data_IF_732310997369
#
_entry.id   IF_732310997369
#
_cell.length_a   1.000
_cell.length_b   1.000
_cell.length_c   1.000
_cell.angle_alpha   90.00
_cell.angle_beta   90.00
_cell.angle_gamma   90.00
#
_symmetry.space_group_name_H-M   'P 1'
#
loop_
_entity.id
_entity.type
_entity.pdbx_description
1 polymer ?
#
# COMPACT_ATOMS: atom_id res chain seq x y z
N UNK A 1 25.95 -51.71 -24.76
CA UNK A 1 24.41 -52.15 -25.35
C UNK A 1 23.55 -51.27 -24.37
N UNK A 2 23.10 -50.37 -25.32
CA UNK A 2 22.17 -49.27 -26.03
C UNK A 2 20.59 -50.41 -25.88
N UNK A 3 19.65 -49.74 -26.31
CA UNK A 3 18.42 -50.44 -26.43
C UNK A 3 17.77 -49.84 -24.93
N UNK A 4 16.55 -49.19 -24.63
CA UNK A 4 15.27 -48.60 -26.03
C UNK A 4 14.41 -48.12 -24.93
N UNK A 5 13.95 -46.63 -26.02
CA UNK A 5 13.03 -45.35 -25.83
C UNK A 5 11.13 -46.62 -26.21
N UNK A 6 10.37 -45.91 -26.03
CA UNK A 6 8.97 -45.94 -26.52
C UNK A 6 8.20 -47.23 -25.58
N UNK A 7 7.12 -46.96 -24.51
CA UNK A 7 5.93 -46.76 -25.45
C UNK A 7 4.78 -46.08 -24.55
N UNK A 8 3.91 -45.03 -24.59
CA UNK A 8 2.92 -44.48 -24.12
C UNK A 8 1.87 -44.31 -24.95
N UNK A 9 0.61 -44.41 -25.08
CA UNK A 9 -0.21 -43.54 -25.50
C UNK A 9 -1.39 -44.11 -25.08
N UNK A 10 -1.99 -42.79 -23.63
CA UNK A 10 -2.58 -41.85 -23.99
C UNK A 10 -4.45 -42.19 -24.13
N UNK A 11 -5.18 -43.21 -23.62
CA UNK A 11 -6.56 -43.16 -23.40
C UNK A 11 -7.50 -42.22 -22.89
N UNK A 12 -7.50 -40.73 -22.71
CA UNK A 12 -8.69 -40.07 -22.33
C UNK A 12 -8.59 -38.98 -23.14
N UNK A 13 -8.24 -39.09 -24.51
CA UNK A 13 -8.18 -38.19 -25.77
C UNK A 13 -9.77 -39.02 -26.55
N UNK A 14 -10.09 -39.88 -26.46
CA UNK A 14 -11.28 -40.21 -27.25
C UNK A 14 -12.93 -40.81 -26.96
N UNK A 15 -12.85 -39.98 -26.05
CA UNK A 15 -14.00 -40.36 -24.93
C UNK A 15 -15.17 -38.93 -25.41
N UNK A 16 -14.75 -37.76 -25.91
CA UNK A 16 -15.00 -36.14 -25.99
C UNK A 16 -15.34 -36.17 -27.73
N UNK A 17 -15.07 -36.85 -28.29
CA UNK A 17 -15.35 -36.44 -29.75
C UNK A 17 -16.98 -36.62 -30.24
N UNK A 18 -17.76 -37.36 -29.27
CA UNK A 18 -19.42 -37.63 -29.87
C UNK A 18 -20.18 -36.66 -29.27
N UNK A 19 -20.06 -35.78 -29.59
CA UNK A 19 -21.26 -34.75 -28.71
C UNK A 19 -21.65 -33.29 -30.07
N UNK A 20 -22.51 -33.72 -30.87
CA UNK A 20 -23.17 -32.73 -31.60
C UNK A 20 -23.83 -31.41 -31.13
N UNK A 21 -23.38 -30.64 -32.54
CA UNK A 21 -23.76 -29.27 -32.10
C UNK A 21 -22.88 -28.56 -31.64
N UNK A 22 -22.95 -27.41 -32.25
CA UNK A 22 -22.74 -25.74 -32.10
C UNK A 22 -22.01 -24.84 -31.01
N UNK A 23 -21.28 -25.74 -29.71
CA UNK A 23 -20.96 -24.99 -28.65
C UNK A 23 -19.27 -24.05 -28.81
N UNK A 24 -18.76 -25.17 -30.46
CA UNK A 24 -17.34 -24.14 -30.50
C UNK A 24 -18.03 -23.01 -31.37
N UNK A 25 -19.17 -22.86 -32.46
CA UNK A 25 -19.31 -21.71 -33.06
C UNK A 25 -19.86 -19.99 -32.03
N UNK A 26 -20.59 -21.00 -31.07
CA UNK A 26 -21.71 -19.75 -29.94
C UNK A 26 -20.48 -19.34 -29.21
N UNK A 27 -19.26 -19.87 -28.88
CA UNK A 27 -18.32 -18.92 -27.91
C UNK A 27 -17.37 -18.09 -29.10
N UNK A 28 -17.71 -18.05 -30.46
CA UNK A 28 -16.66 -16.87 -31.29
C UNK A 28 -17.89 -15.87 -31.70
N UNK A 29 -18.61 -15.92 -31.22
CA UNK A 29 -20.04 -14.49 -31.72
C UNK A 29 -20.83 -14.34 -30.45
N UNK A 30 -19.96 -14.35 -29.53
CA UNK A 30 -20.12 -13.71 -27.99
C UNK A 30 -19.79 -12.37 -28.59
N UNK A 31 -20.85 -11.26 -28.13
CA UNK A 31 -20.63 -9.70 -28.31
C UNK A 31 -19.66 -9.67 -27.76
N UNK A 32 -18.20 -9.28 -27.71
CA UNK A 32 -17.14 -8.72 -26.77
C UNK A 32 -17.64 -7.77 -25.94
N UNK A 33 -17.73 -8.05 -24.64
CA UNK A 33 -18.66 -7.13 -23.49
C UNK A 33 -17.55 -6.15 -23.61
N UNK A 34 -18.40 -5.03 -23.63
CA UNK A 34 -17.68 -3.38 -23.28
C UNK A 34 -16.25 -3.61 -22.54
N UNK A 35 -15.90 -4.76 -21.81
CA UNK A 35 -14.91 -4.84 -21.03
C UNK A 35 -13.83 -4.97 -21.25
N UNK A 36 -13.41 -4.79 -22.89
CA UNK A 36 -12.36 -4.59 -23.50
C UNK A 36 -11.96 -3.08 -23.55
N UNK A 37 -11.29 -3.04 -22.67
CA UNK A 37 -10.59 -0.85 -21.89
C UNK A 37 -11.35 -0.29 -21.55
N UNK A 38 -11.92 -0.61 -20.35
CA UNK A 38 -11.54 0.22 -19.20
C UNK A 38 -10.22 0.20 -18.55
N UNK A 39 -9.51 1.36 -19.16
CA UNK A 39 -8.26 1.62 -19.59
C UNK A 39 -7.54 1.64 -18.17
N UNK A 40 -6.48 0.86 -17.78
CA UNK A 40 -5.51 0.92 -16.43
C UNK A 40 -5.18 2.56 -16.17
N UNK A 41 -6.07 4.06 -16.03
CA UNK A 41 -5.62 5.07 -16.18
C UNK A 41 -5.89 5.75 -15.04
N UNK A 42 -5.12 6.36 -14.54
CA UNK A 42 -5.38 6.98 -13.04
C UNK A 42 -6.66 7.81 -13.62
N UNK A 43 -7.71 8.75 -12.57
CA UNK A 43 -8.61 9.26 -12.90
C UNK A 43 -7.97 11.19 -12.67
N UNK A 44 -8.78 11.64 -13.27
CA UNK A 44 -8.21 13.30 -13.31
C UNK A 44 -7.44 13.38 -12.25
N UNK A 45 -8.59 13.54 -10.97
CA UNK A 45 -8.07 13.59 -9.42
C UNK A 45 -6.81 12.92 -9.20
N UNK A 46 -6.61 11.87 -9.66
CA UNK A 46 -5.45 11.00 -9.38
C UNK A 46 -4.32 11.89 -10.18
N UNK A 47 -4.31 11.94 -11.75
CA UNK A 47 -3.42 12.63 -12.05
C UNK A 47 -2.69 14.21 -11.24
N UNK A 48 -4.40 14.96 -10.89
CA UNK A 48 -3.67 15.84 -10.38
C UNK A 48 -2.50 15.58 -8.49
N UNK A 49 -3.27 14.74 -8.30
CA UNK A 49 -2.64 14.37 -7.04
C UNK A 49 -0.84 13.71 -7.21
N UNK A 50 -0.78 13.05 -8.29
CA UNK A 50 0.51 12.67 -8.73
C UNK A 50 1.37 13.83 -9.24
N UNK A 51 0.67 15.21 -9.50
CA UNK A 51 1.11 16.10 -10.20
C UNK A 51 1.71 16.98 -9.32
N UNK A 52 1.43 17.05 -8.19
CA UNK A 52 1.07 18.28 -6.68
C UNK A 52 2.02 17.49 -6.19
N UNK A 53 2.11 16.31 -5.75
CA UNK A 53 3.27 15.58 -5.03
C UNK A 53 4.58 15.64 -5.59
N UNK A 54 4.73 14.92 -6.54
CA UNK A 54 5.91 15.52 -7.74
C UNK A 54 6.68 16.88 -7.76
N UNK A 55 5.31 17.73 -7.65
CA UNK A 55 5.90 19.38 -7.66
C UNK A 55 6.54 19.79 -6.36
N UNK A 56 5.71 18.89 -5.07
CA UNK A 56 6.37 19.23 -3.71
C UNK A 56 7.73 18.70 -4.09
N UNK A 57 7.75 17.35 -4.25
CA UNK A 57 9.01 16.85 -4.30
C UNK A 57 10.17 17.25 -5.26
N UNK A 58 10.47 17.64 -5.99
CA UNK A 58 10.90 18.74 -7.26
C UNK A 58 11.75 20.01 -6.00
N UNK A 59 10.80 20.79 -5.12
CA UNK A 59 11.13 21.71 -4.51
C UNK A 59 12.15 21.63 -3.57
N UNK A 60 11.26 20.33 -2.69
CA UNK A 60 11.83 20.38 -1.39
C UNK A 60 12.52 18.78 -1.14
N UNK A 61 13.30 18.43 -1.90
CA UNK A 61 13.78 16.69 -1.95
C UNK A 61 14.23 16.62 -3.00
N UNK A 62 15.54 17.12 -2.74
CA UNK A 62 16.74 16.77 -3.88
C UNK A 62 17.80 15.56 -2.91
N UNK A 63 18.26 15.42 -4.23
CA UNK A 63 19.23 13.87 -3.90
C UNK A 63 20.19 14.46 -2.49
N UNK A 64 20.79 15.79 -2.92
CA UNK A 64 21.71 16.23 -1.68
C UNK A 64 21.06 15.98 -0.83
N UNK A 65 20.11 16.34 -0.49
CA UNK A 65 18.96 16.66 1.26
C UNK A 65 18.99 15.57 1.32
N UNK A 66 18.79 14.30 0.46
CA UNK A 66 18.39 12.87 1.15
C UNK A 66 19.48 12.34 1.40
N UNK A 67 20.84 12.24 0.65
CA UNK A 67 21.94 12.03 1.07
C UNK A 67 22.27 12.48 2.62
N UNK A 68 22.14 13.69 2.79
CA UNK A 68 22.30 14.81 4.15
C UNK A 68 21.68 14.22 5.27
N UNK A 69 20.01 13.80 5.12
CA UNK A 69 18.99 13.54 6.02
C UNK A 69 19.70 11.95 6.54
N UNK A 70 19.85 10.75 5.39
CA UNK A 70 19.86 9.73 5.99
C UNK A 70 21.34 9.56 6.75
N UNK A 71 22.36 10.84 7.35
CA UNK A 71 23.14 10.85 8.17
C UNK A 71 22.90 11.51 8.89
N UNK A 72 21.20 11.67 9.64
CA UNK A 72 20.86 12.90 10.24
C UNK A 72 20.15 12.06 11.60
N UNK A 73 20.00 12.59 12.53
CA UNK A 73 19.21 12.26 13.67
C UNK A 73 18.35 13.82 14.19
N UNK A 74 16.64 13.04 13.61
CA UNK A 74 16.19 11.92 13.03
C UNK A 74 16.35 12.06 10.87
N UNK A 75 16.31 11.13 10.81
CA UNK A 75 16.71 10.39 9.22
C UNK A 75 16.11 11.25 8.28
N UNK A 76 15.64 12.23 8.54
CA UNK A 76 14.63 13.38 7.48
C UNK A 76 14.56 14.78 8.01
N UNK A 77 13.96 15.36 7.24
CA UNK A 77 13.46 16.99 7.33
C UNK A 77 12.08 17.04 8.00
N UNK A 78 11.91 16.99 9.21
CA UNK A 78 10.40 17.27 10.16
C UNK A 78 9.50 18.72 9.43
N UNK A 79 9.89 19.70 8.92
CA UNK A 79 9.07 21.06 8.22
C UNK A 79 8.66 19.79 6.93
N UNK A 80 9.21 19.40 6.11
CA UNK A 80 9.32 18.32 5.00
C UNK A 80 7.90 17.70 4.98
N UNK A 81 8.03 16.90 6.07
CA UNK A 81 7.81 15.62 6.78
C UNK A 81 5.79 16.34 6.66
N UNK A 82 6.08 17.60 7.95
CA UNK A 82 4.58 18.22 8.19
C UNK A 82 4.15 18.84 6.93
N UNK A 83 4.81 19.34 6.12
CA UNK A 83 4.02 19.73 4.78
C UNK A 83 3.09 18.84 3.69
N UNK A 84 3.94 17.52 3.92
CA UNK A 84 3.38 16.41 3.24
C UNK A 84 2.11 15.99 3.89
N UNK A 85 1.91 15.87 5.11
CA UNK A 85 0.38 16.10 5.86
C UNK A 85 -0.64 17.19 5.62
N UNK A 86 0.08 18.14 6.38
CA UNK A 86 -0.66 19.90 5.99
C UNK A 86 -1.03 20.21 5.18
N UNK A 87 -0.38 19.94 4.02
CA UNK A 87 -0.65 21.10 2.16
C UNK A 87 -1.00 19.77 1.25
N UNK A 88 -0.39 18.45 1.58
CA UNK A 88 -0.91 17.87 0.46
C UNK A 88 -1.98 16.51 1.14
N UNK A 89 -2.10 16.24 2.34
CA UNK A 89 -3.12 15.78 2.69
C UNK A 89 -2.35 14.15 2.62
N UNK A 90 -1.52 14.39 2.72
CA UNK A 90 -0.88 12.54 2.21
C UNK A 90 -0.66 11.65 3.11
N UNK A 91 -0.52 12.73 4.49
CA UNK A 91 -0.04 11.50 5.84
C UNK A 91 -1.61 10.65 6.39
N UNK A 92 -2.81 11.30 5.72
CA UNK A 92 -3.54 10.95 6.31
C UNK A 92 -4.45 10.64 4.50
N UNK A 93 -4.42 10.34 4.36
CA UNK A 93 -5.09 10.59 2.79
C UNK A 93 -5.98 8.76 2.82
N UNK A 94 -5.34 7.65 3.35
CA UNK A 94 -6.58 6.97 3.73
C UNK A 94 -7.11 6.74 4.67
N UNK A 95 -7.11 7.79 5.19
CA UNK A 95 -8.03 7.82 6.70
C UNK A 95 -9.56 8.37 6.08
N UNK A 96 -10.39 7.52 7.10
CA UNK A 96 -11.89 7.94 6.50
C UNK A 96 -12.09 9.47 7.32
N UNK A 97 -13.22 10.08 6.17
CA UNK A 97 -13.56 11.34 7.07
C UNK A 97 -13.88 11.04 8.20
N UNK A 98 -15.05 10.29 8.85
CA UNK A 98 -15.16 10.66 10.13
C UNK A 98 -14.27 10.14 11.25
N UNK A 99 -12.85 10.11 10.72
CA UNK A 99 -11.06 10.27 11.81
C UNK A 99 -10.58 11.64 11.25
N UNK A 100 -11.65 12.56 10.74
CA UNK A 100 -10.86 13.42 10.54
C UNK A 100 -9.73 13.59 8.73
N UNK A 101 -9.65 12.30 8.73
CA UNK A 101 -9.06 11.98 7.32
C UNK A 101 -9.20 12.51 6.12
N UNK A 102 -8.62 12.12 4.25
CA UNK A 102 -9.47 12.67 3.45
C UNK A 102 -9.97 11.88 2.87
N UNK A 103 -10.33 10.65 3.41
CA UNK A 103 -11.62 9.42 3.22
C UNK A 103 -10.70 9.12 1.42
N UNK A 104 -10.20 9.01 1.40
CA UNK A 104 -9.30 8.42 -0.36
C UNK A 104 -8.94 7.30 -0.06
N UNK A 105 -8.56 6.56 -0.97
CA UNK A 105 -8.49 5.18 -1.74
C UNK A 105 -7.56 5.11 -1.05
N UNK A 106 -6.97 3.50 -1.14
CA UNK A 106 -5.32 2.72 -1.14
C UNK A 106 -4.87 3.38 -2.07
N UNK A 107 -5.31 3.28 -3.47
CA UNK A 107 -4.88 3.98 -4.61
C UNK A 107 -4.51 5.06 -4.61
N UNK A 108 -5.47 6.07 -4.21
CA UNK A 108 -4.80 7.48 -3.97
C UNK A 108 -3.69 7.65 -2.95
N UNK A 109 -3.46 7.03 -2.20
CA UNK A 109 -2.03 6.66 -1.42
C UNK A 109 -1.09 6.60 -2.14
N UNK A 110 -1.59 5.39 -2.79
CA UNK A 110 0.16 4.07 -3.61
C UNK A 110 0.25 5.46 -4.68
N UNK A 111 -0.59 6.32 -5.26
CA UNK A 111 0.06 7.38 -6.08
C UNK A 111 0.95 8.49 -5.68
N UNK A 112 0.58 8.86 -4.28
CA UNK A 112 0.96 9.55 -3.73
C UNK A 112 3.08 8.73 -3.00
N UNK A 113 2.30 7.66 -2.98
CA UNK A 113 3.75 7.26 -2.42
C UNK A 113 4.35 7.07 -3.21
N UNK A 114 4.27 6.38 -4.64
CA UNK A 114 5.07 6.19 -6.04
C UNK A 114 5.67 7.52 -6.11
N UNK A 115 5.59 8.43 -5.95
CA UNK A 115 6.44 9.84 -6.61
C UNK A 115 7.54 10.19 -4.92
N UNK A 116 7.05 9.98 -4.07
CA UNK A 116 7.89 9.77 -2.79
C UNK A 116 9.04 8.78 -3.32
N UNK A 117 8.65 7.87 -3.24
CA UNK A 117 9.69 6.82 -3.68
C UNK A 117 10.44 6.80 -4.86
N UNK A 118 10.22 7.70 -5.88
CA UNK A 118 10.41 7.97 -7.21
C UNK A 118 12.51 9.04 -7.35
N UNK A 119 11.65 9.54 -5.98
CA UNK A 119 13.25 10.79 -5.20
C UNK A 119 13.70 10.11 -3.93
N UNK A 120 13.53 8.84 -3.39
CA UNK A 120 13.99 8.34 -1.96
C UNK A 120 13.92 9.31 -1.18
N UNK A 121 12.54 10.07 -0.94
CA UNK A 121 11.84 10.42 -0.20
C UNK A 121 12.26 9.81 1.36
N UNK A 122 13.16 10.25 2.48
CA UNK A 122 13.61 9.90 3.41
C UNK A 122 12.16 10.16 4.35
N UNK A 123 11.77 9.37 5.74
CA UNK A 123 10.65 9.63 7.08
C UNK A 123 10.36 8.11 6.89
N UNK A 124 9.36 8.38 8.10
CA UNK A 124 9.09 7.38 8.78
C UNK A 124 6.96 7.00 8.27
N UNK A 125 7.59 7.11 6.71
CA UNK A 125 6.13 6.81 6.14
C UNK A 125 5.68 5.04 6.03
N UNK A 126 6.54 4.19 5.91
CA UNK A 126 6.20 2.99 6.30
C UNK A 126 5.88 2.60 8.16
N UNK A 127 6.37 3.14 8.87
CA UNK A 127 5.81 2.91 9.91
C UNK A 127 4.62 3.49 10.54
N UNK A 128 4.73 4.89 10.50
CA UNK A 128 3.61 6.54 10.42
C UNK A 128 2.87 5.56 9.36
N UNK A 129 2.32 5.99 8.46
CA UNK A 129 1.00 5.92 7.28
C UNK A 129 0.73 5.03 7.13
N UNK A 130 1.77 3.51 6.98
CA UNK A 130 1.10 2.68 6.66
C UNK A 130 1.06 0.97 7.74
N UNK A 131 1.37 1.25 9.12
CA UNK A 131 1.61 0.70 10.06
C UNK A 131 0.58 1.23 11.26
N UNK A 132 0.78 2.25 11.95
CA UNK A 132 0.74 3.02 13.19
C UNK A 132 -1.08 3.56 12.79
N UNK A 133 -1.29 4.37 12.07
CA UNK A 133 -2.55 5.06 11.32
C UNK A 133 -3.60 4.04 10.96
N UNK A 134 -3.53 2.68 10.13
CA UNK A 134 -4.52 1.91 9.88
C UNK A 134 -4.69 1.18 11.43
N UNK A 135 -3.80 0.72 11.69
CA UNK A 135 -3.58 0.10 13.62
C UNK A 135 -4.98 1.03 14.12
N UNK A 136 -4.54 2.17 14.42
CA UNK A 136 -5.72 3.17 15.19
C UNK A 136 -6.55 3.26 14.70
N UNK A 137 -7.05 3.07 13.53
CA UNK A 137 -8.16 3.68 12.93
C UNK A 137 -9.26 2.25 13.00
N UNK A 138 -8.32 0.83 12.83
CA UNK A 138 -9.33 -0.38 12.96
C UNK A 138 -9.52 -0.49 14.69
N UNK A 139 -8.26 0.00 15.34
CA UNK A 139 -8.95 -0.05 16.88
C UNK A 139 -10.01 0.90 17.50
N UNK A 140 -10.19 1.59 16.55
CA UNK A 140 -11.08 3.03 17.30
C UNK A 140 -10.95 3.35 18.87
N UNK A 141 -9.73 3.30 18.92
CA UNK A 141 -9.14 4.02 19.85
C UNK A 141 -8.16 4.89 19.52
N UNK A 142 -7.64 6.05 20.42
CA UNK A 142 -6.90 7.07 20.26
C UNK A 142 -6.66 7.85 18.65
N UNK A 143 -8.43 8.30 18.87
CA UNK A 143 -8.19 9.38 17.60
C UNK A 143 -8.07 10.76 17.81
N UNK A 144 -7.41 10.71 19.16
CA UNK A 144 -7.09 11.77 19.37
C UNK A 144 -5.27 12.13 19.04
N UNK A 145 -4.94 10.86 18.49
CA UNK A 145 -3.34 10.56 18.11
C UNK A 145 -3.41 10.65 16.81
N UNK A 146 -4.55 10.60 16.23
CA UNK A 146 -4.87 10.86 14.48
C UNK A 146 -4.22 11.79 13.60
N UNK A 147 -5.27 13.25 14.14
CA UNK A 147 -4.49 14.38 13.84
C UNK A 147 -3.40 15.17 13.88
N UNK A 148 -2.24 14.68 15.07
CA UNK A 148 -0.66 15.11 15.04
C UNK A 148 0.33 13.57 14.07
N UNK A 149 -0.62 12.59 13.67
CA UNK A 149 -0.05 12.17 12.55
C UNK A 149 -0.14 12.37 11.38
N UNK A 150 -1.61 12.43 10.90
CA UNK A 150 -2.27 13.38 9.56
C UNK A 150 -1.87 14.76 9.51
N UNK A 151 -1.18 15.39 10.54
CA UNK A 151 -0.61 16.79 10.29
C UNK A 151 0.74 16.92 10.13
N UNK A 152 1.74 15.72 10.26
CA UNK A 152 3.21 15.55 9.94
C UNK A 152 3.51 15.98 11.58
N UNK A 153 3.08 16.58 12.51
CA UNK A 153 3.42 17.03 13.54
C UNK A 153 4.44 16.01 14.56
N UNK A 154 3.98 14.65 14.60
CA UNK A 154 4.45 13.52 15.20
C UNK A 154 3.98 12.06 14.32
N UNK A 155 5.06 11.32 14.50
CA UNK A 155 5.39 10.35 13.80
C UNK A 155 5.03 9.07 15.13
N UNK A 156 4.69 7.93 14.10
CA UNK A 156 4.51 6.95 15.06
C UNK A 156 5.25 5.38 14.33
N UNK A 157 5.59 4.36 15.24
CA UNK A 157 5.86 3.21 15.02
C UNK A 157 5.46 2.62 15.38
N UNK A 158 4.65 1.24 14.16
CA UNK A 158 4.08 -0.16 14.56
C UNK A 158 4.85 -0.95 15.66
N UNK A 159 5.15 -1.39 16.94
CA UNK A 159 5.82 -2.18 17.40
C UNK A 159 4.87 -3.50 17.88
N UNK A 160 5.32 -4.69 17.24
CA UNK A 160 4.91 -6.13 17.76
C UNK A 160 5.92 -6.51 18.42
N UNK A 161 5.71 -7.79 19.32
CA UNK A 161 6.31 -9.11 19.49
C UNK A 161 6.57 -9.40 18.50
N UNK A 162 7.86 -10.21 17.47
CA UNK A 162 8.31 -10.47 16.74
C UNK A 162 9.29 -11.50 16.76
N UNK A 163 8.96 -13.18 16.43
CA UNK A 163 9.81 -14.14 16.22
C UNK A 163 9.92 -14.39 14.76
N UNK A 164 10.93 -13.40 14.24
CA UNK A 164 11.10 -13.66 12.79
C UNK A 164 10.54 -13.50 11.30
N UNK A 165 9.34 -12.83 11.38
CA UNK A 165 8.39 -12.07 10.60
C UNK A 165 6.90 -12.39 10.41
N UNK A 166 6.93 -13.12 11.89
CA UNK A 166 5.21 -13.65 12.11
C UNK A 166 4.32 -13.24 12.72
N UNK A 167 3.28 -12.13 12.33
CA UNK A 167 2.35 -11.99 13.22
C UNK A 167 1.41 -12.61 12.96
N UNK A 168 1.80 -13.55 14.53
CA UNK A 168 0.90 -14.36 15.56
C UNK A 168 0.21 -13.59 16.71
N UNK A 169 -0.93 -13.52 16.86
CA UNK A 169 -1.56 -13.04 17.90
C UNK A 169 -1.30 -13.97 19.39
N UNK A 170 -1.25 -15.35 18.62
CA UNK A 170 -0.78 -16.42 20.28
C UNK A 170 0.78 -16.68 20.85
N UNK A 171 1.47 -15.96 19.75
CA UNK A 171 3.20 -15.95 19.61
C UNK A 171 3.31 -14.86 21.11
N UNK A 172 2.64 -13.42 21.04
CA UNK A 172 3.06 -12.33 21.81
C UNK A 172 3.06 -12.61 23.30
N UNK A 173 4.44 -12.06 23.53
CA UNK A 173 4.65 -12.92 25.36
C UNK A 173 4.72 -11.21 26.09
N UNK A 174 3.91 -10.34 25.28
CA UNK A 174 4.18 -8.69 26.01
C UNK A 174 2.86 -8.52 27.16
N UNK A 175 3.05 -8.78 28.37
CA UNK A 175 2.28 -8.06 28.69
C UNK A 175 1.87 -6.69 29.54
N UNK A 176 1.03 -6.37 29.33
CA UNK A 176 0.82 -4.90 30.37
C UNK A 176 0.03 -4.76 31.35
N UNK A 177 1.04 -4.30 32.37
CA UNK A 177 -0.11 -4.92 33.51
C UNK A 177 -0.04 -3.15 34.41
N UNK A 178 -1.34 -3.10 34.96
CA UNK A 178 -1.85 -1.97 35.10
C UNK A 178 -1.12 -1.97 36.81
N UNK A 179 -0.62 -0.31 36.94
CA UNK A 179 -0.04 0.30 38.06
C UNK A 179 -0.55 1.45 38.46
N UNK A 180 -0.49 2.11 39.88
CA UNK A 180 -1.27 3.30 39.76
C UNK A 180 -1.20 4.70 38.90
N UNK A 181 -0.11 4.42 38.31
CA UNK A 181 0.04 5.10 37.08
C UNK A 181 -0.30 5.24 35.77
N UNK A 182 -0.88 3.95 35.54
CA UNK A 182 -1.25 3.30 34.36
C UNK A 182 -1.43 1.95 33.56
N UNK A 183 -1.35 1.75 32.88
CA UNK A 183 -0.19 0.07 32.54
C UNK A 183 1.13 -0.26 32.03
#
# INVERSE_FOLDING_TARGET
MAEELADQPNGKAEELADQPNGKAEELADQPKGKAEAEEFVFTDEQNQLRAAVRAFCADHVDESAVRSWMESDPPFDAKVWARLGSELGVLGMSVPESDGGVGGSLIDQAVAVEQLGAVLACGPLFGTVYLAIPALVASSQGSELLGPLMDGTRTAAFAVHDDAGAFDPAAVTVDAVRSDHGW
#
